data_IF_393982753992
#
_entry.id   IF_393982753992
#
_cell.length_a   1.000
_cell.length_b   1.000
_cell.length_c   1.000
_cell.angle_alpha   90.00
_cell.angle_beta   90.00
_cell.angle_gamma   90.00
#
_symmetry.space_group_name_H-M   'P 1'
#
loop_
_entity.id
_entity.type
_entity.pdbx_description
1 polymer ?
#
# COMPACT_ATOMS: atom_id res chain seq x y z
N UNK A 1 -38.71 -41.76 -0.29
CA UNK A 1 -38.27 -42.37 -1.58
C UNK A 1 -36.56 -42.47 -1.40
N UNK A 2 -35.82 -43.33 -2.07
CA UNK A 2 -34.71 -42.77 -1.45
C UNK A 2 -33.86 -42.24 -2.71
N UNK A 3 -32.51 -42.37 -2.11
CA UNK A 3 -31.29 -41.22 -2.68
C UNK A 3 -31.17 -42.48 -4.17
N UNK A 4 -31.25 -43.81 -3.91
CA UNK A 4 -31.09 -43.97 -5.73
C UNK A 4 -32.12 -44.32 -6.40
N UNK A 5 -33.44 -43.76 -6.51
CA UNK A 5 -34.20 -43.70 -7.42
C UNK A 5 -34.03 -42.25 -8.04
N UNK A 6 -33.28 -41.56 -7.20
CA UNK A 6 -33.04 -40.38 -7.89
C UNK A 6 -31.80 -40.31 -8.48
N UNK A 7 -30.85 -41.14 -8.56
CA UNK A 7 -29.78 -41.15 -9.09
C UNK A 7 -30.02 -41.99 -10.46
N UNK A 8 -30.59 -42.99 -10.77
CA UNK A 8 -31.21 -43.80 -11.68
C UNK A 8 -32.47 -42.71 -13.00
N UNK A 9 -32.71 -41.64 -11.78
CA UNK A 9 -33.74 -41.13 -13.08
C UNK A 9 -32.55 -39.84 -14.27
N UNK A 10 -31.24 -39.74 -13.51
CA UNK A 10 -30.21 -39.02 -13.93
C UNK A 10 -29.67 -39.78 -14.86
N UNK A 11 -29.51 -40.84 -14.69
CA UNK A 11 -28.34 -41.71 -15.92
C UNK A 11 -28.76 -42.00 -17.37
N UNK A 12 -30.43 -41.98 -17.56
CA UNK A 12 -31.21 -41.90 -18.52
C UNK A 12 -31.00 -41.26 -19.82
N UNK A 13 -30.46 -40.08 -20.24
CA UNK A 13 -29.53 -39.78 -21.10
C UNK A 13 -28.42 -39.32 -21.31
N UNK A 14 -27.77 -40.30 -21.14
CA UNK A 14 -25.90 -40.28 -21.51
C UNK A 14 -26.20 -41.32 -22.73
N UNK A 15 -26.23 -41.35 -23.91
CA UNK A 15 -25.88 -42.14 -24.84
C UNK A 15 -24.20 -41.97 -24.91
N UNK A 16 -24.29 -43.78 -24.12
CA UNK A 16 -22.85 -44.09 -24.15
C UNK A 16 -22.76 -44.68 -25.98
N UNK A 17 -21.97 -43.95 -26.69
CA UNK A 17 -21.07 -44.00 -28.08
C UNK A 17 -20.46 -45.54 -27.67
N UNK A 18 -21.34 -46.31 -28.37
CA UNK A 18 -20.35 -48.12 -28.47
C UNK A 18 -19.19 -47.99 -28.96
N UNK A 19 -18.21 -48.45 -28.01
CA UNK A 19 -16.61 -48.91 -28.03
C UNK A 19 -16.58 -49.42 -29.27
N UNK A 20 -15.25 -49.25 -30.37
CA UNK A 20 -15.02 -49.53 -31.38
C UNK A 20 -14.60 -50.73 -30.75
N UNK A 21 -15.46 -51.84 -31.37
CA UNK A 21 -14.96 -53.28 -31.27
C UNK A 21 -13.47 -53.33 -32.09
N UNK A 22 -12.72 -53.71 -31.55
CA UNK A 22 -11.54 -54.24 -31.78
C UNK A 22 -10.17 -53.77 -31.32
N UNK A 23 -10.02 -54.61 -29.63
CA UNK A 23 -8.95 -54.61 -29.14
C UNK A 23 -8.28 -56.07 -29.21
N UNK A 24 -7.28 -55.81 -29.29
CA UNK A 24 -6.92 -57.43 -29.67
C UNK A 24 -6.83 -58.30 -28.14
N UNK A 25 -6.83 -59.32 -27.94
CA UNK A 25 -6.98 -60.22 -26.19
C UNK A 25 -5.80 -60.06 -25.46
N UNK A 26 -5.48 -59.40 -25.23
CA UNK A 26 -3.89 -59.35 -24.69
C UNK A 26 -4.17 -60.67 -23.85
N UNK A 27 -3.42 -61.50 -23.79
CA UNK A 27 -2.39 -62.81 -23.54
C UNK A 27 -2.17 -62.36 -22.29
N UNK A 28 -2.94 -62.40 -20.92
CA UNK A 28 -2.26 -62.23 -19.61
C UNK A 28 -0.89 -63.76 -19.42
N UNK A 29 0.50 -62.92 -19.35
CA UNK A 29 1.07 -63.94 -19.06
C UNK A 29 0.93 -64.72 -17.98
N UNK A 30 1.24 -65.86 -17.96
CA UNK A 30 0.37 -66.74 -17.00
C UNK A 30 1.90 -67.68 -15.97
N UNK A 31 3.08 -66.84 -16.17
CA UNK A 31 4.26 -67.12 -15.49
C UNK A 31 4.24 -66.01 -14.21
N UNK A 32 4.81 -66.39 -13.27
CA UNK A 32 4.92 -65.06 -11.89
C UNK A 32 5.69 -64.08 -12.74
N UNK A 33 6.70 -64.40 -13.43
CA UNK A 33 7.85 -63.51 -13.76
C UNK A 33 6.86 -62.54 -14.84
N UNK A 34 6.26 -63.11 -15.75
CA UNK A 34 5.62 -62.55 -16.81
C UNK A 34 4.58 -61.87 -16.48
N UNK A 35 4.02 -61.73 -15.43
CA UNK A 35 3.18 -61.19 -14.37
C UNK A 35 3.75 -59.79 -14.37
N UNK A 36 4.68 -60.33 -13.12
CA UNK A 36 5.66 -58.94 -12.76
C UNK A 36 6.40 -57.76 -14.06
N UNK A 37 6.50 -58.67 -15.27
CA UNK A 37 7.11 -57.81 -15.99
C UNK A 37 5.69 -57.18 -17.30
N UNK A 38 4.24 -57.48 -17.19
CA UNK A 38 3.11 -56.87 -17.67
C UNK A 38 2.65 -56.03 -16.67
N UNK A 39 2.83 -56.38 -15.45
CA UNK A 39 2.77 -55.30 -14.72
C UNK A 39 3.37 -54.25 -14.39
N UNK A 40 5.07 -54.37 -14.67
CA UNK A 40 5.74 -52.89 -14.64
C UNK A 40 5.64 -52.13 -16.27
N UNK A 41 5.51 -52.81 -17.23
CA UNK A 41 4.98 -52.19 -18.41
C UNK A 41 3.35 -51.67 -18.56
N UNK A 42 2.66 -51.91 -17.57
CA UNK A 42 1.41 -50.98 -17.12
C UNK A 42 1.83 -49.70 -16.17
N UNK A 43 2.66 -49.97 -15.67
CA UNK A 43 3.00 -49.09 -14.37
C UNK A 43 3.57 -48.10 -15.89
N UNK A 44 4.97 -48.32 -16.03
CA UNK A 44 5.49 -47.49 -16.64
C UNK A 44 5.04 -46.83 -17.95
N UNK A 45 4.04 -47.66 -18.54
CA UNK A 45 3.01 -46.43 -19.64
C UNK A 45 2.14 -45.84 -18.47
N UNK A 46 1.48 -46.30 -18.07
CA UNK A 46 0.72 -45.25 -16.60
C UNK A 46 1.11 -44.10 -16.35
N UNK A 47 2.44 -44.05 -16.36
CA UNK A 47 3.62 -43.20 -15.60
C UNK A 47 3.76 -41.88 -17.03
N UNK A 48 4.19 -42.67 -17.89
CA UNK A 48 4.01 -41.71 -19.42
C UNK A 48 2.66 -41.21 -19.15
N UNK A 49 1.69 -41.53 -19.50
CA UNK A 49 0.36 -41.10 -19.87
C UNK A 49 -0.33 -40.11 -18.57
N UNK A 50 0.40 -40.11 -17.81
CA UNK A 50 0.27 -39.33 -16.51
C UNK A 50 1.08 -37.42 -16.64
N UNK A 51 1.90 -38.29 -17.31
CA UNK A 51 3.49 -37.27 -17.49
C UNK A 51 3.13 -36.57 -18.54
N UNK A 52 2.31 -36.87 -20.03
CA UNK A 52 1.58 -36.51 -21.35
C UNK A 52 0.43 -35.23 -20.97
N UNK A 53 -0.26 -36.22 -19.85
CA UNK A 53 -1.44 -34.84 -19.17
C UNK A 53 -1.33 -34.18 -18.44
N UNK A 54 0.01 -34.53 -17.69
CA UNK A 54 0.32 -33.10 -17.15
C UNK A 54 0.64 -32.14 -18.07
N UNK A 55 1.50 -31.91 -18.76
CA UNK A 55 2.39 -31.53 -19.50
C UNK A 55 1.02 -30.74 -20.74
N UNK A 56 0.01 -31.63 -21.17
CA UNK A 56 -1.21 -30.75 -21.79
C UNK A 56 -1.84 -30.13 -20.97
N UNK A 57 -2.01 -30.71 -19.44
CA UNK A 57 -2.35 -29.44 -18.45
C UNK A 57 -1.89 -28.43 -18.59
N UNK A 58 -0.40 -28.51 -18.30
CA UNK A 58 -0.04 -27.23 -18.01
C UNK A 58 0.40 -26.27 -19.10
N UNK A 59 0.23 -26.99 -20.78
CA UNK A 59 0.27 -25.80 -21.51
C UNK A 59 -1.45 -25.53 -21.99
N UNK A 60 -2.09 -26.59 -21.78
CA UNK A 60 -3.65 -25.47 -21.47
C UNK A 60 -3.92 -24.30 -20.33
N UNK A 61 -3.67 -24.54 -19.33
CA UNK A 61 -3.48 -23.42 -18.03
C UNK A 61 -2.44 -21.92 -18.98
N UNK A 62 -1.29 -22.35 -19.31
CA UNK A 62 -0.38 -21.62 -20.16
C UNK A 62 -1.16 -20.59 -21.23
N UNK A 63 -2.18 -21.32 -22.36
CA UNK A 63 -2.80 -21.03 -23.17
C UNK A 63 -4.43 -20.09 -22.67
N UNK A 64 -4.28 -19.92 -21.40
CA UNK A 64 -5.69 -19.31 -21.06
C UNK A 64 -6.94 -19.62 -21.14
N UNK A 65 -7.39 -20.70 -21.64
CA UNK A 65 -8.66 -21.33 -21.96
C UNK A 65 -9.27 -20.83 -20.86
N UNK A 66 -10.24 -20.15 -21.62
CA UNK A 66 -11.25 -19.68 -21.09
C UNK A 66 -12.54 -20.80 -21.07
N UNK A 67 -13.37 -20.89 -20.10
CA UNK A 67 -14.44 -21.94 -19.59
C UNK A 67 -15.47 -21.56 -19.28
N UNK A 68 -16.81 -21.68 -19.49
CA UNK A 68 -18.15 -20.97 -19.07
C UNK A 68 -18.07 -21.86 -17.80
N UNK A 69 -18.56 -20.71 -16.57
CA UNK A 69 -18.54 -21.07 -15.79
C UNK A 69 -20.30 -20.93 -15.06
N UNK A 70 -21.33 -21.66 -14.20
CA UNK A 70 -22.61 -21.41 -13.71
C UNK A 70 -22.04 -19.99 -12.98
N UNK A 71 -22.98 -18.93 -13.26
CA UNK A 71 -22.96 -17.20 -12.16
C UNK A 71 -23.22 -18.56 -10.76
N UNK A 72 -24.30 -19.42 -10.13
CA UNK A 72 -24.04 -19.93 -8.91
C UNK A 72 -22.50 -20.19 -8.71
N UNK A 73 -21.90 -20.46 -9.27
CA UNK A 73 -20.85 -21.31 -8.40
C UNK A 73 -19.93 -20.15 -8.26
N UNK A 74 -20.04 -19.34 -8.39
CA UNK A 74 -19.14 -17.63 -9.23
C UNK A 74 -19.22 -16.89 -7.14
N UNK A 75 -18.05 -16.79 -6.42
CA UNK A 75 -18.43 -16.26 -5.49
C UNK A 75 -17.15 -15.09 -5.04
N UNK A 76 -17.81 -14.05 -4.26
CA UNK A 76 -17.07 -12.90 -4.31
C UNK A 76 -16.49 -13.22 -2.71
N UNK A 77 -15.56 -12.74 -2.80
CA UNK A 77 -15.52 -12.18 -1.49
C UNK A 77 -14.93 -10.45 -1.22
N UNK A 78 -15.75 -10.20 -0.08
CA UNK A 78 -15.80 -9.14 0.58
C UNK A 78 -14.31 -7.97 0.41
N UNK A 79 -14.54 -6.82 0.34
CA UNK A 79 -13.17 -6.45 0.00
C UNK A 79 -12.56 -6.01 -1.11
N UNK A 80 -12.40 -7.11 -2.50
CA UNK A 80 -11.80 -7.27 -3.70
C UNK A 80 -12.95 -6.58 -4.36
N UNK A 81 -13.62 -6.44 -4.55
CA UNK A 81 -14.90 -5.58 -5.75
C UNK A 81 -14.38 -3.92 -5.74
N UNK A 82 -13.67 -4.00 -6.96
CA UNK A 82 -13.18 -2.00 -7.23
C UNK A 82 -14.49 -1.11 -7.36
N UNK A 83 -14.75 0.16 -6.87
CA UNK A 83 -15.93 0.87 -7.01
C UNK A 83 -15.73 1.53 -8.71
N UNK A 84 -16.82 1.48 -8.94
CA UNK A 84 -17.37 1.63 -10.73
C UNK A 84 -18.43 2.28 -10.13
N UNK A 85 -18.35 3.83 -11.02
CA UNK A 85 -19.48 4.73 -11.24
C UNK A 85 -20.61 3.88 -11.67
N UNK A 86 -21.85 4.22 -11.43
CA UNK A 86 -23.33 3.95 -11.81
C UNK A 86 -23.76 4.28 -13.12
N UNK A 87 -22.91 5.53 -13.83
CA UNK A 87 -22.58 5.61 -15.08
C UNK A 87 -22.08 4.51 -15.76
N UNK A 88 -21.15 4.37 -15.61
CA UNK A 88 -20.44 3.36 -16.05
C UNK A 88 -20.61 1.99 -16.32
N UNK A 89 -21.09 1.56 -15.01
CA UNK A 89 -21.69 0.44 -14.96
C UNK A 89 -23.14 -0.15 -15.79
N UNK A 90 -23.68 0.86 -15.66
CA UNK A 90 -25.07 1.27 -17.47
C UNK A 90 -24.64 0.68 -18.48
N UNK A 91 -23.39 1.51 -18.74
CA UNK A 91 -22.79 1.49 -19.94
C UNK A 91 -21.81 0.16 -20.37
N UNK A 92 -21.54 -0.65 -19.21
CA UNK A 92 -21.08 -1.89 -19.37
C UNK A 92 -21.99 -2.59 -19.74
N UNK A 93 -23.08 -2.67 -18.65
CA UNK A 93 -24.12 -3.63 -18.83
C UNK A 93 -24.71 -3.53 -20.29
N UNK A 94 -25.36 -2.64 -20.60
CA UNK A 94 -25.92 -2.34 -21.84
C UNK A 94 -25.04 -2.91 -23.18
N UNK A 95 -23.39 -2.60 -23.31
CA UNK A 95 -22.53 -3.48 -24.03
C UNK A 95 -22.43 -4.70 -24.09
N UNK A 96 -22.37 -5.41 -23.09
CA UNK A 96 -22.99 -7.14 -22.58
C UNK A 96 -24.39 -7.46 -22.68
N UNK A 97 -24.95 -6.25 -22.95
CA UNK A 97 -26.30 -7.05 -23.05
C UNK A 97 -26.52 -7.06 -25.31
N UNK A 98 -25.43 -6.45 -25.90
CA UNK A 98 -25.62 -6.36 -27.47
C UNK A 98 -24.15 -7.38 -28.17
N UNK A 99 -22.95 -7.43 -26.84
CA UNK A 99 -22.04 -7.97 -27.16
C UNK A 99 -21.29 -8.69 -26.27
N UNK A 100 -20.93 -10.27 -26.86
CA UNK A 100 -19.88 -11.05 -26.39
C UNK A 100 -18.91 -10.23 -25.65
N UNK A 101 -19.49 -11.41 -24.14
CA UNK A 101 -18.07 -10.46 -23.52
C UNK A 101 -16.64 -11.24 -23.96
N UNK A 102 -15.75 -10.38 -24.69
CA UNK A 102 -14.57 -10.44 -25.11
C UNK A 102 -13.50 -10.77 -24.01
N UNK A 103 -13.53 -9.79 -23.03
CA UNK A 103 -12.76 -10.15 -21.49
C UNK A 103 -12.93 -11.09 -20.64
N UNK A 104 -12.56 -12.14 -20.64
CA UNK A 104 -13.03 -13.34 -19.35
C UNK A 104 -12.88 -12.88 -17.93
N UNK A 105 -13.81 -13.42 -17.15
CA UNK A 105 -13.34 -13.07 -15.94
C UNK A 105 -12.64 -13.92 -15.39
N UNK A 106 -11.57 -13.84 -14.15
CA UNK A 106 -10.72 -14.12 -13.72
C UNK A 106 -11.06 -15.06 -12.54
N UNK A 107 -10.76 -16.15 -12.67
CA UNK A 107 -11.57 -16.71 -10.92
C UNK A 107 -10.36 -18.25 -10.64
N UNK A 108 -10.67 -18.12 -9.59
CA UNK A 108 -9.34 -19.41 -8.84
C UNK A 108 -10.78 -20.09 -7.74
N UNK A 109 -9.92 -21.70 -8.12
CA UNK A 109 -10.82 -22.63 -7.37
C UNK A 109 -10.68 -22.57 -5.27
N UNK A 110 -12.16 -22.76 -5.19
CA UNK A 110 -12.59 -23.00 -3.63
C UNK A 110 -12.48 -23.97 -2.75
N UNK A 111 -11.93 -23.72 -1.82
CA UNK A 111 -11.84 -24.97 -0.83
C UNK A 111 -12.73 -25.93 -0.70
N UNK A 112 -14.08 -25.29 -0.73
CA UNK A 112 -15.09 -25.42 -0.29
C UNK A 112 -15.96 -25.99 -1.44
N UNK A 113 -15.09 -25.90 -2.40
CA UNK A 113 -15.97 -26.25 -4.05
C UNK A 113 -16.61 -24.72 -4.65
N UNK A 114 -16.72 -24.74 -5.67
CA UNK A 114 -17.02 -23.50 -6.49
C UNK A 114 -15.84 -22.47 -6.41
N UNK A 115 -15.74 -21.65 -7.84
CA UNK A 115 -15.37 -20.59 -8.03
C UNK A 115 -15.14 -19.57 -6.95
N UNK A 116 -14.16 -18.26 -6.77
CA UNK A 116 -13.70 -17.21 -6.49
C UNK A 116 -13.60 -16.29 -7.82
N UNK A 117 -14.11 -15.25 -7.80
CA UNK A 117 -13.97 -14.20 -8.61
C UNK A 117 -12.49 -13.02 -7.95
N UNK A 118 -11.17 -13.12 -8.72
CA UNK A 118 -10.56 -12.49 -8.47
C UNK A 118 -10.86 -10.78 -9.64
N UNK A 119 -11.15 -11.07 -10.47
CA UNK A 119 -11.00 -10.09 -11.27
C UNK A 119 -12.49 -10.05 -12.27
N UNK A 120 -13.24 -8.73 -12.30
CA UNK A 120 -14.24 -9.11 -13.67
C UNK A 120 -15.98 -9.50 -12.59
N UNK A 121 -15.85 -8.87 -11.35
CA UNK A 121 -16.91 -8.51 -10.87
C UNK A 121 -18.27 -7.88 -11.39
N UNK A 122 -17.86 -6.74 -11.94
CA UNK A 122 -19.09 -6.08 -12.44
C UNK A 122 -19.29 -7.11 -13.65
N UNK A 123 -18.93 -7.75 -14.41
CA UNK A 123 -19.08 -8.29 -15.53
C UNK A 123 -19.79 -9.41 -14.70
N UNK A 124 -19.47 -9.93 -13.86
CA UNK A 124 -20.63 -10.98 -13.16
C UNK A 124 -22.05 -10.78 -13.11
N UNK A 125 -21.97 -9.33 -12.41
CA UNK A 125 -23.25 -9.06 -11.90
C UNK A 125 -23.88 -8.79 -13.08
N UNK A 126 -23.44 -7.69 -13.79
CA UNK A 126 -24.35 -7.97 -15.47
C UNK A 126 -24.63 -8.96 -16.12
N UNK A 127 -24.44 -9.64 -16.01
CA UNK A 127 -24.16 -11.45 -16.70
C UNK A 127 -25.95 -11.69 -15.73
N UNK A 128 -25.58 -11.52 -14.49
CA UNK A 128 -26.85 -11.96 -14.05
C UNK A 128 -28.23 -11.13 -13.65
N UNK A 129 -27.79 -9.94 -13.88
CA UNK A 129 -28.72 -8.84 -14.29
C UNK A 129 -29.72 -8.76 -15.65
N UNK A 130 -28.89 -9.53 -16.60
CA UNK A 130 -29.11 -9.91 -17.54
C UNK A 130 -29.74 -11.46 -17.86
N UNK A 131 -30.03 -12.08 -16.87
CA UNK A 131 -30.31 -13.45 -16.98
C UNK A 131 -30.16 -14.47 -17.73
N UNK A 132 -28.47 -14.35 -17.79
CA UNK A 132 -27.55 -15.32 -18.08
C UNK A 132 -26.97 -16.24 -17.23
N UNK A 133 -27.45 -17.75 -17.81
CA UNK A 133 -26.79 -18.56 -16.89
C UNK A 133 -25.17 -18.64 -16.51
N UNK A 134 -24.37 -18.66 -17.33
CA UNK A 134 -23.17 -18.65 -17.45
C UNK A 134 -22.07 -17.68 -18.11
N UNK A 135 -21.11 -17.52 -17.31
CA UNK A 135 -20.28 -16.17 -17.80
C UNK A 135 -18.57 -17.18 -18.18
N UNK A 136 -18.08 -16.36 -19.52
CA UNK A 136 -16.79 -17.08 -19.50
C UNK A 136 -15.72 -16.85 -18.61
N UNK A 137 -14.92 -17.39 -17.79
CA UNK A 137 -14.01 -17.62 -17.10
C UNK A 137 -12.92 -18.00 -17.42
N UNK A 138 -11.83 -17.57 -17.00
CA UNK A 138 -10.33 -18.00 -16.85
C UNK A 138 -9.86 -18.63 -15.67
N UNK A 139 -9.57 -19.88 -15.45
CA UNK A 139 -9.01 -20.41 -14.42
C UNK A 139 -7.42 -19.74 -14.20
N UNK A 140 -6.83 -19.10 -13.13
CA UNK A 140 -5.85 -18.75 -12.04
C UNK A 140 -5.25 -19.48 -11.20
N UNK A 141 -4.13 -19.86 -11.09
CA UNK A 141 -3.50 -20.85 -10.24
C UNK A 141 -3.03 -20.10 -9.38
N UNK A 142 -3.67 -19.00 -9.09
CA UNK A 142 -2.99 -17.88 -7.54
C UNK A 142 -3.68 -18.49 -6.23
N UNK A 143 -2.51 -18.29 -5.62
CA UNK A 143 -3.64 -18.28 -3.81
C UNK A 143 -4.12 -17.35 -3.50
N UNK A 144 -4.39 -18.04 -2.40
CA UNK A 144 -5.75 -17.02 -1.88
C UNK A 144 -4.82 -15.37 -1.22
N UNK A 145 -3.80 -15.71 -1.25
CA UNK A 145 -2.58 -14.55 -0.35
C UNK A 145 -2.41 -13.39 -1.80
N UNK A 146 -2.28 -14.22 -2.82
CA UNK A 146 -1.51 -13.54 -3.99
C UNK A 146 -2.73 -12.77 -4.89
N UNK A 147 -4.12 -13.64 -4.43
CA UNK A 147 -5.26 -13.15 -5.09
C UNK A 147 -5.90 -12.12 -4.02
N UNK A 148 -5.36 -11.77 -2.92
CA UNK A 148 -6.21 -11.03 -2.30
C UNK A 148 -4.89 -9.45 -2.04
N UNK A 149 -3.37 -9.95 -2.01
CA UNK A 149 -2.59 -8.81 -2.31
C UNK A 149 -3.01 -8.06 -4.10
N UNK A 150 -2.82 -9.03 -5.01
CA UNK A 150 -3.13 -8.36 -6.22
C UNK A 150 -4.44 -7.41 -6.17
N UNK A 151 -5.73 -7.86 -5.26
CA UNK A 151 -7.28 -7.00 -5.41
C UNK A 151 -6.86 -5.69 -4.32
N UNK A 152 -5.78 -6.26 -3.38
CA UNK A 152 -5.61 -5.33 -2.32
C UNK A 152 -4.64 -3.37 -3.32
N UNK A 153 -3.85 -4.05 -3.91
CA UNK A 153 -2.50 -3.54 -4.99
C UNK A 153 -3.51 -2.65 -6.10
N UNK A 154 -4.68 -3.12 -6.74
CA UNK A 154 -5.86 -2.25 -7.55
C UNK A 154 -6.88 -1.57 -6.62
N UNK A 155 -7.16 -1.73 -5.79
CA UNK A 155 -7.75 -0.89 -5.14
C UNK A 155 -7.17 0.37 -4.31
N UNK A 156 -5.97 -0.08 -3.78
CA UNK A 156 -5.30 0.83 -3.05
C UNK A 156 -4.86 2.49 -3.46
N UNK A 157 -4.97 2.41 -5.23
CA UNK A 157 -4.95 3.81 -5.43
C UNK A 157 -6.61 5.01 -5.92
N UNK A 158 -7.36 3.83 -5.52
CA UNK A 158 -8.64 4.32 -5.46
C UNK A 158 -9.02 5.66 -4.61
N UNK A 159 -10.05 6.44 -4.46
CA UNK A 159 -10.45 7.11 -3.64
C UNK A 159 -10.90 7.20 -2.32
N UNK A 160 -11.59 5.87 -2.12
CA UNK A 160 -12.12 5.43 -1.02
C UNK A 160 -11.73 5.00 0.03
N UNK A 161 -10.27 4.73 0.21
CA UNK A 161 -9.59 3.94 0.96
C UNK A 161 -8.37 5.58 1.73
N UNK A 162 -8.76 5.46 2.97
CA UNK A 162 -8.27 6.67 3.22
C UNK A 162 -6.59 6.10 3.78
N UNK A 163 -5.97 7.35 3.61
CA UNK A 163 -4.45 7.06 4.34
C UNK A 163 -4.00 6.09 5.44
N UNK A 164 -4.92 6.15 6.55
CA UNK A 164 -4.70 5.41 7.97
C UNK A 164 -5.41 3.72 7.18
N UNK A 165 -6.16 3.27 6.19
CA UNK A 165 -6.56 2.00 6.01
C UNK A 165 -5.29 1.95 4.80
N UNK A 166 -5.02 2.59 3.80
CA UNK A 166 -3.65 2.42 3.18
C UNK A 166 -2.44 1.89 4.07
N UNK A 167 -2.05 2.13 5.32
CA UNK A 167 -1.35 1.78 6.12
C UNK A 167 -2.07 0.63 6.56
N UNK A 168 -3.19 0.29 6.94
CA UNK A 168 -3.75 -1.02 7.78
C UNK A 168 -3.23 -1.84 7.08
N UNK A 169 -3.51 -2.00 5.47
CA UNK A 169 -3.49 -3.08 4.34
C UNK A 169 -1.44 -3.24 4.14
N UNK A 170 -1.01 -2.20 4.32
CA UNK A 170 0.52 -2.08 3.69
C UNK A 170 1.14 -3.31 5.59
N UNK A 171 0.80 -2.50 6.29
CA UNK A 171 1.27 -3.25 7.48
C UNK A 171 0.68 -4.63 7.27
N UNK A 172 -0.62 -5.14 6.97
CA UNK A 172 -0.87 -6.78 7.09
C UNK A 172 -0.02 -7.53 5.69
N UNK A 173 0.16 -6.85 4.85
CA UNK A 173 1.29 -7.48 3.89
C UNK A 173 2.77 -7.50 4.48
N UNK A 174 2.90 -6.43 4.83
CA UNK A 174 4.97 -7.20 5.88
C UNK A 174 4.31 -7.81 6.91
N UNK A 175 3.19 -8.38 7.75
CA UNK A 175 3.12 -9.49 8.38
C UNK A 175 2.96 -10.69 7.55
N UNK A 176 2.49 -10.99 7.25
CA UNK A 176 2.48 -12.07 6.23
C UNK A 176 3.42 -12.26 5.22
N UNK A 177 4.70 -11.29 4.80
CA UNK A 177 5.86 -11.13 3.59
C UNK A 177 6.81 -10.86 4.61
N UNK A 178 7.29 -11.20 6.27
CA UNK A 178 8.51 -10.98 6.50
C UNK A 178 9.74 -10.78 5.79
N UNK A 179 9.82 -9.33 5.61
CA UNK A 179 10.92 -8.83 4.71
C UNK A 179 10.93 -8.45 3.70
N UNK A 180 9.87 -8.37 3.48
CA UNK A 180 9.16 -7.73 2.04
C UNK A 180 9.66 -5.50 2.26
N UNK A 181 10.41 -5.61 1.58
CA UNK A 181 10.92 -4.08 1.84
C UNK A 181 9.94 -3.05 1.23
N UNK A 182 9.71 -1.87 1.58
CA UNK A 182 9.05 -0.17 1.35
C UNK A 182 9.19 -0.07 -0.17
N UNK A 183 10.56 -0.67 -0.81
CA UNK A 183 10.86 -0.40 -2.51
C UNK A 183 9.97 -1.39 -2.81
N UNK A 184 9.94 -2.57 -2.41
CA UNK A 184 8.90 -3.72 -3.43
C UNK A 184 7.66 -3.44 -3.10
N UNK A 185 7.16 -3.32 -1.96
CA UNK A 185 5.53 -2.71 -1.33
C UNK A 185 5.16 -1.68 -2.92
N UNK A 186 6.36 -0.43 -2.81
CA UNK A 186 5.80 0.51 -3.73
C UNK A 186 5.97 0.03 -5.52
N UNK A 187 7.10 -0.95 -5.80
CA UNK A 187 6.82 -1.69 -7.25
C UNK A 187 5.43 -1.99 -7.45
N UNK A 188 5.29 -3.04 -6.61
CA UNK A 188 4.26 -3.86 -6.66
C UNK A 188 2.80 -2.96 -6.68
N UNK A 189 2.24 -1.86 -5.80
CA UNK A 189 1.56 -0.90 -6.08
C UNK A 189 1.67 0.32 -7.38
N UNK A 190 2.55 -0.07 -7.74
CA UNK A 190 2.76 1.02 -9.39
C UNK A 190 2.97 2.65 -8.65
N UNK A 191 3.70 2.94 -7.41
CA UNK A 191 3.60 3.99 -6.88
C UNK A 191 5.07 4.33 -5.93
N UNK A 192 5.28 5.88 -6.31
CA UNK A 192 6.36 6.44 -5.84
C UNK A 192 6.94 5.72 -4.27
N UNK A 193 8.38 5.37 -3.76
CA UNK A 193 8.25 5.02 -2.35
C UNK A 193 7.97 5.88 -1.84
N UNK A 194 7.91 7.28 -1.68
CA UNK A 194 7.61 8.10 -1.15
C UNK A 194 6.78 8.19 -0.49
N UNK A 195 5.69 7.54 -1.42
CA UNK A 195 4.12 7.16 -0.81
C UNK A 195 4.22 6.37 0.43
N UNK A 196 4.36 5.14 -0.35
CA UNK A 196 4.70 3.55 1.12
C UNK A 196 5.31 4.75 2.16
N UNK A 197 6.22 5.10 2.04
CA UNK A 197 7.19 5.62 3.09
C UNK A 197 6.26 6.60 4.57
N UNK A 198 5.58 7.32 3.47
CA UNK A 198 4.80 8.36 4.38
C UNK A 198 3.31 7.78 4.97
N UNK A 199 2.50 6.41 4.25
CA UNK A 199 1.66 5.88 4.93
C UNK A 199 2.08 4.73 6.08
N UNK A 200 3.57 4.17 5.97
CA UNK A 200 3.98 3.37 7.07
C UNK A 200 4.57 4.01 7.81
N UNK A 201 4.76 5.48 7.69
CA UNK A 201 5.12 6.28 9.30
C UNK A 201 3.57 6.39 10.24
N UNK A 202 2.96 5.86 9.71
CA UNK A 202 1.64 6.28 10.84
C UNK A 202 1.99 4.78 11.87
N UNK A 203 2.89 3.75 11.69
CA UNK A 203 3.41 2.38 12.29
C UNK A 203 4.24 3.28 13.80
N UNK A 204 4.90 5.01 13.59
CA UNK A 204 5.72 5.62 14.41
C UNK A 204 4.67 5.95 15.11
N UNK A 205 3.27 6.35 14.99
CA UNK A 205 2.44 7.14 15.89
C UNK A 205 2.20 6.74 17.53
N UNK A 206 1.72 7.41 18.76
CA UNK A 206 1.72 6.60 19.66
C UNK A 206 0.42 6.23 19.64
N UNK A 207 -0.27 5.35 20.82
CA UNK A 207 -1.07 3.97 20.94
C UNK A 207 -2.30 4.66 20.79
N UNK A 208 -2.80 5.54 21.84
CA UNK A 208 -3.52 6.87 21.27
C UNK A 208 -4.07 7.39 20.25
N UNK A 209 -2.78 7.76 19.34
CA UNK A 209 -3.47 8.83 18.41
C UNK A 209 -3.90 7.26 16.95
N UNK A 210 -3.24 5.92 17.15
CA UNK A 210 -3.87 4.98 16.73
C UNK A 210 -5.04 4.82 16.54
N UNK A 211 -5.44 4.40 18.15
CA UNK A 211 -6.81 4.26 18.75
C UNK A 211 -7.86 5.53 18.44
N UNK A 212 -7.29 6.41 17.90
CA UNK A 212 -8.08 7.70 17.76
C UNK A 212 -8.62 7.62 16.03
N UNK A 213 -7.32 6.95 15.32
CA UNK A 213 -7.57 6.22 14.06
C UNK A 213 -8.47 5.57 13.45
N UNK A 214 -8.29 4.25 14.20
CA UNK A 214 -9.29 3.45 14.44
C UNK A 214 -10.72 3.49 14.31
N UNK A 215 -10.92 4.82 15.55
CA UNK A 215 -12.42 5.16 15.31
C UNK A 215 -12.70 6.23 14.27
N UNK A 216 -12.01 7.01 13.74
CA UNK A 216 -12.08 8.29 12.50
C UNK A 216 -10.79 7.84 11.88
N UNK A 217 -10.77 6.81 10.61
CA UNK A 217 -9.91 6.95 10.06
C UNK A 217 -9.76 8.06 8.75
N UNK A 218 -10.38 9.08 8.95
CA UNK A 218 -10.33 10.19 8.03
C UNK A 218 -9.62 11.00 8.61
N UNK A 219 -9.21 10.71 9.88
CA UNK A 219 -8.60 11.87 11.20
C UNK A 219 -7.15 12.79 10.34
N UNK A 220 -6.65 11.89 9.89
CA UNK A 220 -5.20 11.90 9.69
C UNK A 220 -4.62 11.63 8.04
N UNK A 221 -4.36 12.56 7.13
CA UNK A 221 -3.65 12.17 5.77
C UNK A 221 -2.32 11.74 5.95
N UNK A 222 -1.44 11.07 5.11
CA UNK A 222 -0.46 10.37 5.01
C UNK A 222 0.92 11.84 5.16
N UNK A 223 0.33 13.09 5.10
CA UNK A 223 1.58 13.95 5.15
C UNK A 223 1.67 14.40 6.77
N UNK A 224 0.36 14.77 7.37
CA UNK A 224 0.59 15.05 8.47
C UNK A 224 0.67 13.85 9.53
N UNK A 225 0.44 12.63 8.84
CA UNK A 225 1.05 11.67 9.90
C UNK A 225 1.97 11.34 9.73
N UNK A 226 2.97 11.30 8.33
CA UNK A 226 4.46 11.13 8.70
C UNK A 226 5.03 12.42 9.82
N UNK A 227 4.68 13.61 9.54
CA UNK A 227 5.22 14.55 10.20
C UNK A 227 4.92 14.50 11.79
N UNK A 228 3.23 13.87 12.41
CA UNK A 228 3.70 13.53 13.58
C UNK A 228 4.32 12.36 13.75
N UNK A 229 4.29 11.64 13.33
CA UNK A 229 5.42 10.50 13.77
C UNK A 229 6.74 10.95 13.67
N UNK A 230 6.92 11.72 12.73
CA UNK A 230 8.73 11.96 13.08
C UNK A 230 9.14 12.50 14.46
N UNK A 231 7.60 13.78 15.03
CA UNK A 231 7.76 14.13 15.89
C UNK A 231 7.78 13.00 17.11
N UNK A 232 6.95 12.37 17.20
CA UNK A 232 6.82 11.32 18.17
C UNK A 232 8.29 10.57 18.19
N UNK A 233 8.77 9.67 17.52
CA UNK A 233 10.24 9.38 17.69
C UNK A 233 11.07 10.41 18.11
N UNK A 234 10.95 12.00 18.16
CA UNK A 234 11.88 12.70 18.89
C UNK A 234 11.76 12.88 20.19
N UNK A 235 10.64 12.50 20.67
CA UNK A 235 10.52 12.17 22.30
C UNK A 235 9.12 13.16 22.25
N UNK A 236 8.48 13.34 21.32
CA UNK A 236 7.29 14.03 21.64
C UNK A 236 5.87 13.12 21.59
N UNK A 237 6.03 12.25 21.87
CA UNK A 237 4.61 11.89 22.04
C UNK A 237 3.44 12.04 22.21
N UNK A 238 3.82 12.61 23.69
CA UNK A 238 2.78 13.28 24.61
C UNK A 238 2.12 14.59 23.92
N UNK A 239 3.05 15.40 23.03
CA UNK A 239 2.33 16.66 22.15
C UNK A 239 1.91 16.12 21.25
N UNK A 240 2.06 15.30 20.66
CA UNK A 240 1.14 14.51 19.37
C UNK A 240 -0.13 14.56 19.93
N UNK A 241 0.41 13.15 20.67
CA UNK A 241 -1.28 13.09 21.52
C UNK A 241 -2.34 14.14 21.46
N UNK A 242 -1.97 14.90 22.58
CA UNK A 242 -2.71 15.86 22.35
C UNK A 242 -3.17 17.20 21.12
N UNK A 243 -1.84 17.15 20.18
CA UNK A 243 -2.55 17.67 19.18
C UNK A 243 -3.29 16.99 18.13
N UNK A 244 -3.77 15.59 18.34
CA UNK A 244 -4.36 15.18 17.40
C UNK A 244 -6.31 15.29 18.83
N UNK A 245 -5.81 14.68 19.56
CA UNK A 245 -7.04 14.81 19.90
C UNK A 245 -7.79 16.36 20.18
N UNK A 246 -7.28 17.64 19.83
CA UNK A 246 -7.79 18.92 19.82
C UNK A 246 -7.97 18.71 18.35
N UNK A 247 -7.55 18.30 17.21
CA UNK A 247 -7.37 17.89 16.10
C UNK A 247 -9.38 17.01 15.75
N UNK A 248 -9.20 15.84 16.55
CA UNK A 248 -10.43 15.07 16.66
C UNK A 248 -11.64 15.53 17.68
N UNK A 249 -11.47 16.85 18.12
CA UNK A 249 -12.34 17.77 18.74
C UNK A 249 -12.60 19.01 17.57
N UNK A 250 -11.93 19.14 16.34
CA UNK A 250 -12.47 20.07 15.12
C UNK A 250 -11.91 21.39 15.97
N UNK A 251 -11.04 21.67 16.98
CA UNK A 251 -10.28 22.48 17.58
C UNK A 251 -9.64 23.54 16.81
N UNK A 252 -8.41 22.30 15.76
CA UNK A 252 -7.66 22.64 14.89
C UNK A 252 -7.56 21.70 13.70
N UNK A 253 -6.51 22.61 12.75
CA UNK A 253 -6.85 21.45 11.20
C UNK A 253 -5.24 20.98 11.22
N UNK A 254 -5.42 19.88 10.25
CA UNK A 254 -3.95 18.89 10.59
C UNK A 254 -2.88 19.83 10.49
N UNK A 255 -2.95 21.18 9.68
CA UNK A 255 -1.41 21.74 9.41
C UNK A 255 -1.33 22.68 11.26
N UNK A 256 -2.21 22.58 11.63
CA UNK A 256 -2.23 23.55 12.98
C UNK A 256 -1.57 22.68 14.03
N UNK A 257 -2.48 21.44 13.84
CA UNK A 257 -2.10 19.94 14.75
C UNK A 257 -0.54 19.67 14.60
N UNK A 258 0.24 19.61 13.34
CA UNK A 258 1.69 19.79 13.37
C UNK A 258 2.56 20.37 13.95
N UNK A 259 1.90 22.45 13.94
CA UNK A 259 2.61 23.35 14.34
C UNK A 259 2.38 22.90 15.97
N UNK A 260 1.50 23.12 16.81
CA UNK A 260 1.26 22.81 18.16
C UNK A 260 1.87 21.75 18.66
N UNK A 261 2.08 20.47 17.70
CA UNK A 261 3.16 19.61 18.26
C UNK A 261 4.57 19.80 18.24
N UNK A 262 5.15 20.95 17.19
CA UNK A 262 6.26 21.17 16.88
C UNK A 262 6.91 22.61 17.71
N UNK A 263 5.91 22.93 18.37
CA UNK A 263 6.00 24.87 18.69
C UNK A 263 7.32 25.22 19.64
N UNK A 264 7.34 24.09 20.32
CA UNK A 264 9.10 24.31 21.48
C UNK A 264 10.34 24.75 20.80
N UNK A 265 10.42 23.23 19.72
CA UNK A 265 11.56 23.29 18.84
C UNK A 265 12.03 23.98 18.59
N UNK A 266 10.88 25.07 17.73
CA UNK A 266 11.01 26.48 16.91
C UNK A 266 11.42 27.79 18.04
N UNK A 267 10.77 27.33 19.18
CA UNK A 267 11.05 28.71 20.94
C UNK A 267 12.78 28.71 21.09
N UNK A 268 13.26 27.42 20.79
CA UNK A 268 14.55 27.12 20.70
C UNK A 268 15.52 27.51 19.57
N UNK A 269 14.98 27.82 18.32
CA UNK A 269 15.65 28.21 17.48
C UNK A 269 15.57 29.78 17.15
N UNK A 270 14.81 30.71 17.55
CA UNK A 270 14.89 32.25 18.23
C UNK A 270 16.03 32.47 19.09
N UNK A 271 16.81 32.81 18.12
CA UNK A 271 17.97 34.03 19.28
C UNK A 271 17.28 34.96 19.47
N UNK A 272 17.47 35.47 20.22
CA UNK A 272 16.89 36.83 20.40
C UNK A 272 17.38 37.85 19.21
N UNK A 273 15.76 38.55 18.73
CA UNK A 273 16.62 39.64 17.46
C UNK A 273 17.59 40.81 18.03
N UNK A 274 18.64 40.46 17.39
CA UNK A 274 19.40 41.70 17.74
C UNK A 274 19.06 42.99 17.29
N UNK A 275 19.21 44.36 18.46
CA UNK A 275 18.96 45.43 18.35
C UNK A 275 20.07 46.13 17.24
N UNK A 276 19.61 46.09 15.97
CA UNK A 276 20.65 46.68 14.86
C UNK A 276 20.35 47.98 15.15
N UNK A 277 21.43 49.23 14.72
CA UNK A 277 21.18 50.43 14.78
C UNK A 277 22.06 50.73 13.72
N UNK A 278 21.82 51.58 12.72
CA UNK A 278 22.59 51.85 11.56
C UNK A 278 23.31 53.17 11.64
N UNK A 279 24.57 53.34 11.70
CA UNK A 279 25.25 54.84 11.49
C UNK A 279 25.61 54.92 10.43
N UNK A 280 24.70 56.27 9.94
CA UNK A 280 24.71 57.15 8.66
C UNK A 280 25.73 58.37 8.76
N UNK A 281 26.34 58.15 7.81
CA UNK A 281 27.23 59.73 7.19
C UNK A 281 26.60 60.41 5.55
N UNK A 282 25.57 60.84 6.25
CA UNK A 282 24.67 62.03 5.33
C UNK A 282 23.86 61.09 4.63
N UNK A 283 23.54 60.09 3.07
CA UNK A 283 23.18 59.27 2.48
C UNK A 283 23.69 57.96 2.42
N UNK A 284 24.95 58.24 2.73
CA UNK A 284 25.89 56.57 2.83
C UNK A 284 25.75 55.88 4.41
N UNK A 285 25.15 54.78 4.39
CA UNK A 285 25.20 53.63 5.58
C UNK A 285 27.33 53.73 6.24
N UNK A 286 27.47 54.17 7.02
CA UNK A 286 28.96 53.86 7.22
C UNK A 286 29.18 52.83 8.45
N UNK A 287 28.12 52.52 9.39
CA UNK A 287 28.37 51.22 10.23
C UNK A 287 27.11 50.69 10.34
N UNK A 288 26.75 49.30 10.19
CA UNK A 288 25.74 48.56 11.47
C UNK A 288 26.56 48.20 12.09
N UNK A 289 25.58 48.32 13.62
CA UNK A 289 25.94 48.28 15.24
C UNK A 289 24.76 47.17 15.47
N UNK A 290 25.58 45.72 15.27
CA UNK A 290 24.31 45.10 16.27
C UNK A 290 24.78 44.85 17.92
N UNK A 291 23.96 45.15 18.53
CA UNK A 291 24.55 44.41 19.94
C UNK A 291 23.07 43.26 20.36
N UNK A 292 23.78 41.57 20.58
CA UNK A 292 23.09 40.70 21.21
C UNK A 292 24.42 40.26 22.61
N UNK A 293 22.97 40.26 23.61
CA UNK A 293 23.76 39.50 25.28
C UNK A 293 25.22 40.78 25.23
N UNK A 294 26.09 39.80 25.36
CA UNK A 294 27.36 40.07 25.62
C UNK A 294 28.23 40.43 24.07
N UNK A 295 27.98 40.61 23.15
CA UNK A 295 28.60 40.78 22.04
C UNK A 295 28.04 41.62 20.82
N UNK A 296 29.21 42.57 20.74
CA UNK A 296 28.81 43.55 19.84
C UNK A 296 29.25 43.36 18.54
N UNK A 297 28.60 43.77 18.02
CA UNK A 297 29.22 43.73 16.23
C UNK A 297 29.38 44.81 15.23
N UNK A 298 29.86 45.04 14.43
CA UNK A 298 30.51 46.56 13.76
C UNK A 298 30.38 45.74 11.98
N UNK A 299 29.87 46.34 11.16
CA UNK A 299 30.05 45.70 10.02
C UNK A 299 30.04 47.01 9.28
N UNK A 300 31.05 47.46 8.73
CA UNK A 300 31.58 48.46 7.82
C UNK A 300 31.79 48.23 6.44
N UNK A 301 31.55 49.17 5.49
CA UNK A 301 31.59 49.09 4.04
C UNK A 301 32.97 48.50 3.34
N UNK A 302 33.71 48.72 3.91
CA UNK A 302 35.07 48.71 3.39
C UNK A 302 36.38 48.44 5.02
N UNK A 303 37.39 47.69 4.74
CA UNK A 303 38.20 46.93 5.33
C UNK A 303 39.40 48.15 5.94
N UNK A 304 39.71 49.21 5.48
CA UNK A 304 40.38 50.58 5.61
C UNK A 304 39.67 51.34 7.07
N UNK A 305 38.50 51.42 6.71
CA UNK A 305 37.35 51.59 7.72
C UNK A 305 37.29 51.04 9.07
N UNK A 306 37.43 49.79 8.64
CA UNK A 306 37.57 48.41 9.81
C UNK A 306 38.64 48.61 10.93
N UNK A 307 39.62 48.70 10.32
CA UNK A 307 40.87 48.73 11.08
C UNK A 307 41.15 50.07 11.31
N UNK A 308 40.77 51.19 10.83
CA UNK A 308 40.78 52.45 11.62
C UNK A 308 40.29 52.68 12.96
N UNK A 309 38.91 51.68 13.05
CA UNK A 309 38.12 51.95 14.17
C UNK A 309 38.50 51.23 14.89
N UNK A 310 38.94 49.96 14.78
CA UNK A 310 39.45 48.72 15.38
C UNK A 310 40.72 49.27 16.70
N UNK A 311 41.41 50.20 15.73
CA UNK A 311 42.55 50.71 16.50
C UNK A 311 42.28 52.03 17.74
N UNK A 312 41.20 52.70 17.03
CA UNK A 312 40.26 53.65 18.02
C UNK A 312 39.51 52.80 19.45
N UNK A 313 38.68 51.75 19.41
CA UNK A 313 38.04 50.74 19.94
C UNK A 313 38.86 50.68 21.14
N UNK A 314 39.95 50.05 20.23
CA UNK A 314 41.10 48.74 21.12
C UNK A 314 41.33 50.42 22.13
N UNK A 315 41.89 51.09 22.00
CA UNK A 315 42.46 52.60 23.11
C UNK A 315 41.28 52.64 24.02
N UNK A 316 40.17 52.71 23.46
CA UNK A 316 38.93 53.77 24.57
C UNK A 316 38.82 52.46 24.99
N UNK A 317 38.40 50.69 24.99
CA UNK A 317 38.46 49.54 25.61
C UNK A 317 39.32 49.76 27.01
N UNK A 318 40.96 50.13 26.48
CA UNK A 318 41.93 49.55 27.16
C UNK A 318 41.88 51.08 28.52
N UNK A 319 41.33 52.34 27.95
CA UNK A 319 41.22 53.14 29.20
C UNK A 319 39.78 52.87 29.97
N UNK A 320 38.97 52.31 29.41
CA UNK A 320 37.61 52.03 30.12
C UNK A 320 38.20 50.88 30.81
N UNK A 321 38.69 49.94 30.71
CA UNK A 321 39.13 48.85 31.80
C UNK A 321 40.40 49.60 32.77
N UNK A 322 41.30 50.63 32.95
CA UNK A 322 42.05 50.87 33.52
C UNK A 322 41.01 51.87 34.59
N UNK A 323 40.31 53.03 33.80
CA UNK A 323 39.35 53.25 34.79
C UNK A 323 37.89 51.90 36.52
N UNK A 324 37.73 51.17 35.69
CA UNK A 324 36.75 50.07 35.55
C UNK A 324 37.83 49.08 36.68
N UNK A 325 39.02 49.70 36.69
CA UNK A 325 39.94 48.69 37.67
C UNK A 325 40.24 49.46 38.88
N UNK A 326 40.10 50.93 38.59
CA UNK A 326 40.00 52.04 39.70
C UNK A 326 38.91 51.81 40.95
N UNK A 327 38.01 51.80 40.21
CA UNK A 327 36.49 51.76 40.45
C UNK A 327 36.45 50.94 41.75
N UNK A 328 37.26 49.27 41.50
CA UNK A 328 36.94 48.30 42.25
C UNK A 328 38.08 48.47 43.45
N UNK A 329 38.64 48.64 43.56
CA UNK A 329 39.61 49.29 44.39
C UNK A 329 39.99 50.58 45.56
N UNK A 330 38.32 51.18 45.67
CA UNK A 330 38.10 51.78 46.41
C UNK A 330 36.62 51.20 46.77
#
# INVERSE_FOLDING_TARGET
MGIGDKLLAKTANVEVKPRPVGAPAVSEARTSPGRLMDAQNRINSAEQRIAELTAELESARKAGSAVDIPLTDLHEVPGRRRHMPADKYLELRENLRHNKLIHPVVVRPRVEGGFEIVSGHHRSDAYRELGRNDIRCVLEDVTEDEASLGAFYANLLQSDLTDYEKYLGFRDIQKRYPGITQARMAEQAGTPPSVVSALMAFEHLPKAVLDLLDQDPTLLGANAGAELSALARKGRADKVVEAVEKLAKGEVDQAQAVKLASRELQSAKSAPKATGFKIRAGRSVYCDLRAARNVLRLEFSTEDEAKAVQEELKALLEHRASQFATDKKS
#
